data_IF_572763978300
#
_entry.id   IF_572763978300
#
_cell.length_a   1.000
_cell.length_b   1.000
_cell.length_c   1.000
_cell.angle_alpha   90.00
_cell.angle_beta   90.00
_cell.angle_gamma   90.00
#
_symmetry.space_group_name_H-M   'P 1'
#
loop_
_entity.id
_entity.type
_entity.pdbx_description
1 polymer ?
#
# COMPACT_ATOMS: atom_id res chain seq x y z
N UNK A 1 4.04 -70.39 -0.14
CA UNK A 1 4.70 -69.71 -1.51
C UNK A 1 3.48 -68.38 -1.87
N UNK A 2 4.52 -67.57 -1.77
CA UNK A 2 4.76 -67.09 -3.22
C UNK A 2 4.13 -66.71 -4.01
N UNK A 3 3.87 -65.37 -4.71
CA UNK A 3 5.14 -64.37 -4.17
C UNK A 3 4.31 -62.46 -4.13
N UNK A 4 5.07 -61.98 -4.13
CA UNK A 4 5.36 -60.44 -3.92
C UNK A 4 5.63 -59.92 -5.35
N UNK A 5 4.96 -58.92 -6.37
CA UNK A 5 5.56 -58.65 -7.46
C UNK A 5 5.18 -56.80 -6.86
N UNK A 6 6.06 -56.00 -7.26
CA UNK A 6 5.76 -54.74 -7.19
C UNK A 6 5.03 -54.23 -8.53
N UNK A 7 4.29 -53.46 -8.08
CA UNK A 7 3.38 -52.73 -8.47
C UNK A 7 4.36 -51.03 -9.06
N UNK A 8 4.99 -51.22 -10.36
CA UNK A 8 5.57 -49.48 -10.36
C UNK A 8 4.67 -48.41 -11.30
N UNK A 9 4.61 -47.60 -10.66
CA UNK A 9 3.99 -46.55 -10.94
C UNK A 9 5.12 -46.17 -11.65
N UNK A 10 5.14 -45.58 -13.14
CA UNK A 10 5.92 -45.08 -14.30
C UNK A 10 4.91 -43.76 -14.53
N UNK A 11 4.72 -42.77 -13.73
CA UNK A 11 4.30 -41.37 -14.61
C UNK A 11 5.19 -41.13 -15.29
N UNK A 12 4.47 -41.14 -17.17
CA UNK A 12 5.25 -40.98 -17.90
C UNK A 12 4.64 -39.79 -18.47
N UNK A 13 5.82 -38.54 -18.26
CA UNK A 13 5.58 -36.96 -18.76
C UNK A 13 5.04 -37.38 -20.12
N UNK A 14 3.60 -36.26 -20.43
CA UNK A 14 3.90 -36.12 -21.85
C UNK A 14 5.08 -36.10 -22.92
N UNK A 15 5.20 -36.57 -23.74
CA UNK A 15 6.45 -36.17 -24.92
C UNK A 15 6.94 -34.41 -24.81
N UNK A 16 5.66 -33.76 -25.24
CA UNK A 16 6.04 -31.98 -25.45
C UNK A 16 6.45 -31.87 -24.04
N UNK A 17 6.44 -31.97 -22.77
CA UNK A 17 7.16 -31.77 -21.49
C UNK A 17 8.41 -32.34 -21.05
N UNK A 18 8.38 -33.36 -22.11
CA UNK A 18 10.17 -34.12 -22.22
C UNK A 18 11.19 -32.92 -23.16
N UNK A 19 10.45 -32.35 -24.18
CA UNK A 19 10.92 -31.58 -25.09
C UNK A 19 11.75 -30.05 -24.37
N UNK A 20 10.81 -29.97 -23.60
CA UNK A 20 11.20 -28.82 -22.51
C UNK A 20 12.55 -29.08 -21.47
N UNK A 21 12.24 -29.78 -21.18
CA UNK A 21 13.11 -30.59 -20.21
C UNK A 21 14.07 -30.72 -20.65
N UNK A 22 14.90 -31.09 -21.75
CA UNK A 22 16.00 -31.53 -22.81
C UNK A 22 16.49 -30.08 -23.27
N UNK A 23 15.85 -28.74 -23.33
CA UNK A 23 16.30 -27.67 -23.78
C UNK A 23 17.13 -26.37 -22.69
N UNK A 24 16.76 -27.16 -21.00
CA UNK A 24 16.86 -26.45 -20.73
C UNK A 24 18.44 -26.86 -19.66
N UNK A 25 18.84 -27.61 -19.86
CA UNK A 25 20.02 -28.06 -19.58
C UNK A 25 21.08 -28.46 -20.31
N UNK A 26 22.14 -27.61 -20.97
CA UNK A 26 23.41 -28.05 -21.21
C UNK A 26 24.00 -29.03 -20.78
N UNK A 27 24.22 -30.23 -20.83
CA UNK A 27 24.82 -30.98 -20.24
C UNK A 27 26.23 -31.30 -19.35
N UNK A 28 25.33 -30.43 -17.68
CA UNK A 28 26.48 -30.90 -16.81
C UNK A 28 25.59 -30.84 -15.44
N UNK A 29 26.14 -32.52 -15.15
CA UNK A 29 26.37 -33.06 -13.85
C UNK A 29 25.53 -32.13 -12.60
N UNK A 30 24.49 -32.53 -12.05
CA UNK A 30 24.04 -32.08 -10.68
C UNK A 30 25.09 -32.96 -9.22
N UNK A 31 25.21 -32.43 -8.50
CA UNK A 31 25.67 -32.88 -6.85
C UNK A 31 26.90 -32.69 -6.79
N UNK A 32 27.53 -31.91 -5.64
CA UNK A 32 28.13 -32.11 -4.28
C UNK A 32 27.81 -31.00 -3.24
N UNK A 33 27.32 -31.16 -2.31
CA UNK A 33 27.23 -30.54 -0.85
C UNK A 33 28.68 -30.18 -0.12
N UNK A 34 28.70 -29.13 -0.05
CA UNK A 34 30.04 -29.04 0.71
C UNK A 34 29.99 -29.81 2.21
N UNK A 35 31.31 -30.56 2.71
CA UNK A 35 31.32 -30.92 3.79
C UNK A 35 31.28 -30.03 4.95
N UNK A 36 30.15 -30.31 6.15
CA UNK A 36 30.14 -29.32 7.54
C UNK A 36 31.69 -29.64 7.80
N UNK A 37 31.92 -28.65 8.83
CA UNK A 37 33.06 -28.43 10.05
C UNK A 37 34.49 -28.30 9.69
N UNK A 38 34.69 -27.85 9.82
CA UNK A 38 36.60 -27.10 10.14
C UNK A 38 36.13 -25.69 11.10
N UNK A 39 35.92 -25.83 12.48
CA UNK A 39 36.38 -24.55 13.42
C UNK A 39 37.97 -23.72 13.44
N UNK A 40 37.63 -22.96 13.78
CA UNK A 40 38.15 -22.26 14.89
C UNK A 40 39.79 -21.78 14.97
N UNK A 41 40.11 -20.66 15.17
CA UNK A 41 41.33 -20.12 15.74
C UNK A 41 42.62 -19.93 15.08
N UNK A 42 43.50 -18.55 14.93
CA UNK A 42 44.68 -18.13 15.15
C UNK A 42 44.47 -16.55 15.37
N UNK A 43 44.97 -16.22 16.65
CA UNK A 43 45.34 -15.57 16.98
C UNK A 43 45.78 -13.88 16.36
N UNK A 44 45.48 -12.69 16.51
CA UNK A 44 45.53 -11.53 17.75
C UNK A 44 47.18 -11.11 17.59
N UNK A 45 47.24 -10.27 17.75
CA UNK A 45 48.75 -9.28 18.69
C UNK A 45 49.60 -8.31 17.18
N UNK A 46 49.90 -7.15 16.98
CA UNK A 46 49.81 -5.76 18.29
C UNK A 46 50.03 -4.55 17.85
N UNK A 47 49.15 -4.11 18.36
CA UNK A 47 49.27 -2.83 18.86
C UNK A 47 51.20 -1.78 18.74
N UNK A 48 50.55 -0.74 18.43
CA UNK A 48 51.82 0.41 18.98
C UNK A 48 52.59 0.90 17.42
N UNK A 49 52.89 2.23 17.31
CA UNK A 49 53.43 3.36 17.46
C UNK A 49 52.72 3.67 16.70
N UNK A 50 51.94 5.21 16.84
CA UNK A 50 52.64 6.72 17.15
C UNK A 50 51.62 7.70 17.39
N UNK A 51 52.07 8.53 18.91
CA UNK A 51 51.19 9.61 18.83
C UNK A 51 52.22 10.59 18.75
N UNK A 52 51.93 12.21 18.61
CA UNK A 52 52.82 13.00 19.10
C UNK A 52 53.02 14.67 18.40
N UNK A 53 53.16 15.82 18.42
CA UNK A 53 51.83 17.12 18.73
C UNK A 53 52.12 18.33 17.93
N UNK A 54 50.53 18.81 18.48
CA UNK A 54 50.80 20.35 18.69
C UNK A 54 51.86 21.71 18.02
N UNK A 55 51.48 22.99 17.55
CA UNK A 55 52.06 23.84 18.19
C UNK A 55 50.97 25.25 17.82
N UNK A 56 51.02 26.06 18.51
CA UNK A 56 50.35 27.30 18.46
C UNK A 56 51.16 28.17 18.16
N UNK A 57 50.95 29.57 17.56
CA UNK A 57 51.32 30.89 17.37
C UNK A 57 50.67 31.93 17.71
N UNK A 58 50.55 32.93 18.59
CA UNK A 58 50.35 34.11 19.21
C UNK A 58 50.76 35.54 18.23
N UNK A 59 50.56 36.29 18.08
CA UNK A 59 50.87 37.80 17.84
C UNK A 59 50.13 38.45 16.90
N UNK A 60 49.48 40.23 16.94
CA UNK A 60 49.46 41.02 17.54
C UNK A 60 49.13 42.20 16.98
N UNK A 61 48.32 43.24 17.52
CA UNK A 61 48.25 44.69 17.54
C UNK A 61 47.67 45.32 15.88
N UNK A 62 46.39 45.88 16.02
CA UNK A 62 46.83 47.84 16.70
C UNK A 62 45.35 48.63 16.61
N UNK A 63 45.56 49.22 16.89
CA UNK A 63 44.22 50.49 17.16
C UNK A 63 43.21 50.91 15.89
N UNK A 64 42.30 51.10 16.34
CA UNK A 64 41.19 52.31 15.37
C UNK A 64 39.77 52.27 15.89
N UNK A 65 39.51 53.47 17.08
CA UNK A 65 38.08 53.61 16.87
C UNK A 65 37.87 55.49 16.69
N UNK A 66 37.41 55.79 15.99
CA UNK A 66 35.65 56.01 16.92
C UNK A 66 34.53 56.02 16.21
N UNK A 67 33.38 55.74 16.63
CA UNK A 67 31.68 56.76 17.00
C UNK A 67 31.67 57.41 15.85
N UNK A 68 30.16 56.72 15.14
CA UNK A 68 28.81 57.57 14.58
C UNK A 68 27.83 56.78 15.52
N UNK A 69 26.72 57.60 16.14
CA UNK A 69 25.56 57.53 16.44
C UNK A 69 24.49 57.24 16.02
N UNK A 70 23.20 57.26 16.19
CA UNK A 70 21.73 57.22 15.84
C UNK A 70 21.61 56.70 14.61
N UNK A 71 20.64 55.56 14.39
CA UNK A 71 19.40 56.00 14.98
C UNK A 71 18.29 54.75 15.47
N UNK A 72 17.60 55.41 16.16
CA UNK A 72 16.78 54.02 17.04
C UNK A 72 15.27 53.87 16.26
N UNK A 73 15.60 52.26 15.85
CA UNK A 73 13.72 52.19 15.81
C UNK A 73 13.73 50.87 16.79
N UNK A 74 13.90 50.83 17.92
CA UNK A 74 13.08 50.23 18.80
C UNK A 74 11.99 49.04 18.60
N UNK A 75 12.31 48.11 16.79
CA UNK A 75 11.52 47.24 16.73
C UNK A 75 11.61 46.35 17.79
N UNK A 76 10.71 45.86 18.53
CA UNK A 76 9.87 44.75 19.66
C UNK A 76 10.30 43.57 18.72
N UNK A 77 11.59 43.41 18.28
CA UNK A 77 11.68 41.47 18.10
C UNK A 77 11.20 40.93 19.17
N UNK A 78 9.81 40.47 19.65
CA UNK A 78 9.79 39.50 20.02
C UNK A 78 10.74 38.16 19.85
N UNK A 79 11.64 38.34 21.05
CA UNK A 79 12.25 36.17 20.89
C UNK A 79 11.25 35.65 20.65
N UNK A 80 11.04 34.93 19.79
CA UNK A 80 10.74 33.81 19.21
C UNK A 80 11.35 32.94 20.67
N UNK A 81 10.72 32.37 21.08
CA UNK A 81 10.78 31.44 22.03
C UNK A 81 10.83 30.11 21.57
N UNK A 82 11.75 29.40 20.84
CA UNK A 82 12.03 28.35 20.23
C UNK A 82 10.94 27.15 20.64
N UNK A 83 10.36 26.51 20.64
CA UNK A 83 9.39 25.70 20.71
C UNK A 83 10.73 24.11 21.25
N UNK A 84 10.56 24.00 22.59
CA UNK A 84 11.43 23.50 23.14
C UNK A 84 11.98 21.61 22.05
N UNK A 85 12.92 21.83 21.87
CA UNK A 85 13.52 20.39 20.95
C UNK A 85 13.59 19.03 21.84
N UNK A 86 12.99 19.15 23.14
CA UNK A 86 13.25 17.88 24.20
C UNK A 86 11.82 17.23 23.83
N UNK A 87 10.67 17.71 23.77
CA UNK A 87 9.79 17.07 23.83
C UNK A 87 10.03 16.22 22.85
N UNK A 88 8.60 15.03 22.79
CA UNK A 88 8.45 13.88 21.91
C UNK A 88 7.53 14.42 21.09
N UNK A 89 8.13 13.96 19.35
CA UNK A 89 7.82 14.66 18.45
C UNK A 89 6.39 15.44 18.26
N UNK A 90 5.18 14.48 18.80
CA UNK A 90 4.06 14.76 18.23
C UNK A 90 3.69 15.85 19.20
N UNK A 91 4.12 15.88 20.70
CA UNK A 91 4.05 17.32 21.58
C UNK A 91 4.48 18.75 20.51
N UNK A 92 6.13 18.35 20.07
CA UNK A 92 7.16 19.19 19.35
C UNK A 92 5.59 19.60 18.15
N UNK A 93 5.34 18.95 17.55
CA UNK A 93 4.12 19.02 16.14
C UNK A 93 3.24 20.04 16.62
N UNK A 94 2.10 19.57 18.15
CA UNK A 94 1.21 19.86 18.23
C UNK A 94 1.51 21.39 18.81
N UNK A 95 2.56 21.74 19.32
CA UNK A 95 2.64 23.10 19.55
C UNK A 95 3.52 23.94 18.71
N UNK A 96 3.75 23.37 17.92
CA UNK A 96 4.45 24.05 16.50
C UNK A 96 2.92 24.59 15.50
N UNK A 97 2.28 24.07 15.11
CA UNK A 97 0.67 23.59 15.02
C UNK A 97 0.14 25.19 15.50
N UNK A 98 -0.13 25.31 16.90
CA UNK A 98 -0.49 26.26 17.86
C UNK A 98 0.02 27.47 17.69
N UNK A 99 1.49 27.02 17.53
CA UNK A 99 2.22 28.70 17.69
C UNK A 99 2.08 29.41 16.15
N UNK A 100 1.49 28.54 15.73
CA UNK A 100 1.03 29.08 13.96
C UNK A 100 -0.23 29.50 13.50
N UNK A 101 -1.15 29.31 14.52
CA UNK A 101 -2.57 28.93 14.42
C UNK A 101 -2.80 28.02 13.41
N UNK A 102 -2.75 26.61 13.66
CA UNK A 102 -3.12 25.52 12.99
C UNK A 102 -3.96 24.84 13.53
N UNK A 103 -4.88 24.02 13.89
CA UNK A 103 -5.77 23.18 14.80
C UNK A 103 -4.88 21.72 14.91
N UNK A 104 -4.72 21.62 16.01
CA UNK A 104 -3.91 20.33 16.21
C UNK A 104 -4.80 19.01 16.62
N UNK A 105 -6.15 19.25 16.15
CA UNK A 105 -7.30 18.44 16.82
C UNK A 105 -7.36 16.82 15.54
N UNK A 106 -7.18 15.30 16.36
CA UNK A 106 -6.78 14.31 16.29
C UNK A 106 -8.41 13.95 14.97
N UNK A 107 -7.82 12.91 13.54
CA UNK A 107 -8.44 12.62 13.22
C UNK A 107 -8.53 11.35 13.04
N UNK A 108 -9.75 10.66 13.15
CA UNK A 108 -9.84 9.22 12.97
C UNK A 108 -9.70 9.04 11.76
N UNK A 109 -8.95 8.04 11.44
CA UNK A 109 -8.47 7.32 9.56
C UNK A 109 -9.70 6.73 9.73
N UNK A 110 -10.49 6.00 10.68
CA UNK A 110 -11.24 5.08 9.98
C UNK A 110 -12.82 5.53 9.61
N UNK A 111 -12.43 6.83 9.94
CA UNK A 111 -14.07 7.54 9.60
C UNK A 111 -13.64 8.31 8.26
N UNK A 112 -12.53 8.52 7.89
CA UNK A 112 -12.60 9.43 6.78
C UNK A 112 -12.03 8.38 5.65
N UNK A 113 -12.00 9.30 4.17
CA UNK A 113 -12.02 8.98 3.13
C UNK A 113 -10.91 7.97 2.69
N UNK A 114 -10.08 8.14 4.08
CA UNK A 114 -8.69 6.96 4.01
C UNK A 114 -9.48 5.79 4.22
N UNK A 115 -10.04 5.03 5.08
CA UNK A 115 -11.03 3.90 4.68
C UNK A 115 -11.92 3.44 3.70
N UNK A 116 -10.61 3.22 2.76
CA UNK A 116 -11.53 2.70 1.39
C UNK A 116 -11.70 0.65 1.34
N UNK A 117 -12.75 0.81 0.69
CA UNK A 117 -13.31 -0.67 0.43
C UNK A 117 -12.38 -1.04 -0.74
N UNK A 118 -11.06 -2.19 -0.40
CA UNK A 118 -10.90 -3.23 -1.44
C UNK A 118 -11.35 -3.12 -2.69
N UNK A 119 -10.63 -2.91 -3.65
CA UNK A 119 -11.29 -4.18 -4.94
C UNK A 119 -10.70 -5.20 -5.10
N UNK A 120 -11.86 -6.15 -5.62
CA UNK A 120 -11.36 -7.82 -6.01
C UNK A 120 -9.63 -7.72 -6.86
N UNK A 121 -9.34 -6.83 -7.54
CA UNK A 121 -7.99 -6.79 -8.16
C UNK A 121 -6.81 -6.38 -7.56
N UNK A 122 -7.29 -5.84 -6.40
CA UNK A 122 -5.95 -5.00 -5.18
C UNK A 122 -6.49 -6.37 -4.53
N UNK A 123 -6.75 -6.98 -4.07
CA UNK A 123 -6.85 -8.80 -3.30
C UNK A 123 -6.03 -9.37 -4.06
N UNK A 124 -6.75 -9.60 -5.04
CA UNK A 124 -6.03 -10.74 -6.44
C UNK A 124 -4.47 -10.43 -6.69
N UNK A 125 -4.33 -9.08 -6.73
CA UNK A 125 -2.83 -8.54 -7.12
C UNK A 125 -1.43 -8.70 -5.90
N UNK A 126 -2.49 -9.16 -4.78
CA UNK A 126 -1.72 -9.19 -3.73
C UNK A 126 -1.02 -10.67 -3.06
N UNK A 127 -0.03 -11.13 -3.25
CA UNK A 127 0.74 -12.28 -3.20
C UNK A 127 2.35 -12.28 -3.33
N UNK A 128 2.46 -13.60 -2.83
CA UNK A 128 4.15 -13.39 -2.58
C UNK A 128 5.01 -13.21 -3.39
N UNK A 129 4.66 -13.23 -4.79
CA UNK A 129 5.87 -12.61 -5.51
C UNK A 129 5.78 -11.40 -5.97
N UNK A 130 4.80 -10.68 -5.57
CA UNK A 130 5.09 -8.84 -5.54
C UNK A 130 5.77 -8.92 -4.98
N UNK A 131 5.15 -8.77 -3.25
CA UNK A 131 5.20 -8.38 -2.17
C UNK A 131 7.16 -8.80 -1.98
N UNK A 132 7.44 -10.15 -2.53
CA UNK A 132 8.87 -10.61 -2.21
C UNK A 132 9.61 -8.97 -3.14
N UNK A 133 9.21 -8.58 -4.23
CA UNK A 133 9.95 -7.97 -4.90
C UNK A 133 9.73 -6.37 -4.00
N UNK A 134 8.58 -6.12 -3.88
CA UNK A 134 8.87 -4.38 -2.13
C UNK A 134 9.86 -5.00 -1.60
N UNK A 135 10.08 -6.51 -0.63
CA UNK A 135 10.77 -6.48 0.37
C UNK A 135 12.18 -6.53 -0.67
N UNK A 136 12.63 -7.15 -1.57
CA UNK A 136 14.05 -6.82 -2.10
C UNK A 136 14.60 -5.46 -2.47
N UNK A 137 13.66 -4.59 -2.47
CA UNK A 137 13.49 -3.45 -3.66
C UNK A 137 13.90 -3.30 -5.00
N UNK A 138 13.32 -4.44 -5.55
CA UNK A 138 13.26 -5.00 -7.14
C UNK A 138 12.51 -3.89 -7.87
N UNK A 139 13.09 -2.57 -8.07
CA UNK A 139 12.28 -1.69 -8.97
C UNK A 139 11.99 -1.86 -10.40
N UNK A 140 13.04 -2.52 -10.33
CA UNK A 140 12.28 -2.94 -12.22
C UNK A 140 11.96 -3.70 -12.83
N UNK A 141 12.17 -5.35 -11.57
CA UNK A 141 10.57 -6.57 -12.22
C UNK A 141 9.43 -5.72 -11.80
N UNK A 142 9.24 -4.93 -10.08
CA UNK A 142 8.12 -4.24 -9.87
C UNK A 142 7.06 -3.76 -11.05
N UNK A 143 8.09 -2.50 -11.82
CA UNK A 143 7.84 -1.88 -12.72
C UNK A 143 6.84 -2.85 -14.10
N UNK A 144 7.58 -3.85 -14.53
CA UNK A 144 7.29 -4.86 -15.51
C UNK A 144 6.21 -5.79 -14.87
N UNK A 145 5.87 -6.00 -13.63
CA UNK A 145 4.67 -6.63 -13.61
C UNK A 145 3.70 -5.50 -13.42
N UNK A 146 3.64 -4.17 -12.80
CA UNK A 146 2.36 -3.36 -12.86
C UNK A 146 1.95 -3.34 -14.23
N UNK A 147 3.54 -2.71 -14.50
CA UNK A 147 2.43 -2.70 -16.46
C UNK A 147 1.16 -3.63 -17.07
N UNK A 148 1.88 -4.62 -16.45
CA UNK A 148 0.84 -6.33 -16.48
C UNK A 148 -0.75 -6.00 -17.13
N UNK A 149 -0.89 -5.22 -16.25
CA UNK A 149 -2.16 -5.07 -15.27
C UNK A 149 -2.71 -5.06 -13.91
N UNK A 150 -1.62 -5.63 -13.75
CA UNK A 150 -1.94 -5.75 -11.91
C UNK A 150 -2.83 -4.63 -11.04
N UNK A 151 -3.18 -4.79 -10.56
CA UNK A 151 -3.34 -2.87 -9.21
C UNK A 151 -2.03 -2.36 -8.80
N UNK A 152 -1.65 -1.23 -8.94
CA UNK A 152 -0.64 -0.91 -8.18
C UNK A 152 -0.83 -0.47 -6.40
N UNK A 153 -2.12 -0.70 -6.42
CA UNK A 153 -2.88 -1.04 -4.68
C UNK A 153 -3.22 -1.90 -4.43
N UNK A 154 -2.41 -3.20 -4.39
CA UNK A 154 -2.53 -4.08 -3.90
C UNK A 154 -2.61 -4.27 -1.99
N UNK A 155 -3.64 -4.59 -1.61
CA UNK A 155 -3.50 -4.94 0.04
C UNK A 155 -4.06 -6.25 0.10
N UNK A 156 -3.90 -6.65 2.02
CA UNK A 156 -3.80 -8.24 2.29
C UNK A 156 -5.91 -7.61 2.73
N UNK A 157 -5.70 -9.24 3.01
CA UNK A 157 -7.57 -9.46 3.84
C UNK A 157 -7.48 -8.42 4.95
N UNK A 158 -6.20 -7.35 5.92
CA UNK A 158 -6.95 -6.49 6.56
C UNK A 158 -6.65 -5.07 6.13
N UNK A 159 -6.90 -4.61 5.04
CA UNK A 159 -6.49 -3.77 4.24
C UNK A 159 -5.01 -3.01 3.98
N UNK A 160 -4.18 -3.69 4.21
CA UNK A 160 -2.80 -3.46 4.31
C UNK A 160 -2.75 -3.01 2.99
N UNK A 161 -2.50 -2.10 2.31
CA UNK A 161 -1.89 -2.15 1.12
C UNK A 161 -0.25 -2.25 0.96
N UNK A 162 -0.11 -2.24 -0.41
CA UNK A 162 1.76 -2.41 -0.62
C UNK A 162 2.36 -1.25 0.09
N UNK A 163 1.78 -0.14 0.17
CA UNK A 163 2.46 1.17 -0.03
C UNK A 163 3.05 0.94 1.63
N UNK A 164 1.88 0.66 2.51
CA UNK A 164 2.37 0.28 3.80
C UNK A 164 3.88 -0.55 4.20
N UNK A 165 3.77 -1.61 3.15
CA UNK A 165 4.81 -2.46 2.93
C UNK A 165 6.02 -1.75 2.87
N UNK A 166 5.74 -0.59 1.96
CA UNK A 166 7.26 0.30 1.10
C UNK A 166 7.61 1.16 2.11
N UNK A 167 6.56 2.15 3.33
CA UNK A 167 6.75 2.86 3.57
C UNK A 167 7.72 2.56 5.15
N UNK A 168 7.08 1.35 5.92
CA UNK A 168 8.00 0.71 6.98
C UNK A 168 9.21 0.01 6.15
N UNK A 169 9.78 0.14 5.44
CA UNK A 169 10.97 -0.71 5.12
C UNK A 169 12.04 0.59 4.32
N UNK A 170 11.18 1.82 4.03
CA UNK A 170 11.82 3.29 4.20
C UNK A 170 12.35 3.42 2.80
N UNK A 171 11.89 2.53 1.64
CA UNK A 171 12.04 2.72 0.06
C UNK A 171 11.52 3.32 -0.40
N UNK A 172 12.23 4.52 -0.82
CA UNK A 172 12.42 5.93 -1.82
C UNK A 172 11.79 5.62 -3.06
N UNK A 173 12.86 4.86 -3.59
CA UNK A 173 12.73 4.64 -5.57
C UNK A 173 11.42 3.77 -5.22
N UNK A 174 11.19 2.53 -4.51
CA UNK A 174 10.40 1.73 -4.75
C UNK A 174 8.64 2.88 -4.60
N UNK A 175 8.40 3.76 -3.49
CA UNK A 175 7.83 4.65 -3.44
C UNK A 175 7.16 5.53 -4.63
N UNK A 176 8.13 5.88 -4.74
CA UNK A 176 8.05 6.93 -6.49
C UNK A 176 7.65 6.22 -7.50
N UNK A 177 8.45 4.93 -7.59
CA UNK A 177 7.58 3.79 -8.45
C UNK A 177 6.09 3.80 -8.52
N UNK A 178 5.65 3.44 -7.47
CA UNK A 178 3.86 2.98 -6.91
C UNK A 178 3.66 4.08 -7.43
N UNK A 179 3.66 5.36 -7.58
CA UNK A 179 3.50 6.80 -7.44
C UNK A 179 2.83 6.85 -8.39
N UNK A 180 4.19 6.89 -9.31
CA UNK A 180 4.12 7.08 -10.91
C UNK A 180 3.12 5.64 -11.31
N UNK A 181 2.82 5.08 -10.89
CA UNK A 181 1.97 4.09 -11.50
C UNK A 181 0.34 4.17 -10.67
N UNK A 182 0.38 5.30 -10.42
CA UNK A 182 -1.17 5.22 -9.86
C UNK A 182 -1.51 4.98 -8.34
N UNK A 183 -0.28 4.59 -7.76
CA UNK A 183 -0.68 4.28 -6.03
C UNK A 183 -1.13 5.39 -5.20
N UNK A 184 -2.03 5.54 -4.54
CA UNK A 184 -2.40 6.40 -3.54
C UNK A 184 -2.05 5.70 -2.28
N UNK A 185 -1.65 7.36 -1.63
CA UNK A 185 -1.10 7.25 -0.02
C UNK A 185 -2.59 7.07 0.82
N UNK A 186 -3.62 7.82 -0.04
CA UNK A 186 -5.26 8.44 0.88
C UNK A 186 -5.35 6.56 1.02
N UNK A 187 -5.08 5.63 2.04
CA UNK A 187 -5.29 4.47 2.39
C UNK A 187 -5.11 4.45 3.72
N UNK A 188 -6.09 3.32 4.41
CA UNK A 188 -5.64 3.25 6.42
C UNK A 188 -6.19 1.65 6.14
N UNK A 189 -5.59 1.11 6.87
CA UNK A 189 -5.66 -0.44 7.25
C UNK A 189 -6.81 -0.93 8.06
N UNK A 190 -7.17 -1.84 8.26
CA UNK A 190 -8.29 -2.04 9.31
C UNK A 190 -8.39 -1.40 10.62
N UNK A 191 -7.04 -1.42 11.39
CA UNK A 191 -6.67 -0.80 12.87
C UNK A 191 -6.36 0.66 12.09
N UNK A 192 -6.75 1.31 10.90
CA UNK A 192 -6.73 2.92 10.69
C UNK A 192 -5.51 3.31 10.75
N UNK A 193 -4.55 2.51 10.54
CA UNK A 193 -2.97 3.12 10.19
C UNK A 193 -3.04 3.40 9.16
N UNK A 194 -2.37 4.41 8.76
CA UNK A 194 -2.08 5.43 7.67
C UNK A 194 -0.64 4.71 6.97
N UNK A 195 -0.04 4.73 5.86
CA UNK A 195 1.18 4.50 5.59
C UNK A 195 2.35 5.79 6.47
N UNK A 196 1.48 6.95 6.49
CA UNK A 196 2.74 7.00 7.52
C UNK A 196 2.90 6.65 9.21
N UNK A 197 1.90 6.14 9.53
CA UNK A 197 2.20 5.56 10.70
C UNK A 197 3.34 4.14 10.61
N UNK A 198 3.31 3.58 9.72
CA UNK A 198 4.62 2.46 8.89
C UNK A 198 5.92 3.66 8.73
N UNK A 199 5.87 4.13 8.31
CA UNK A 199 7.39 5.02 8.26
C UNK A 199 7.72 5.85 9.61
N UNK A 200 6.82 5.75 9.88
CA UNK A 200 7.26 6.74 11.76
C UNK A 200 7.59 4.96 12.56
N UNK A 201 7.03 3.93 12.30
CA UNK A 201 7.07 3.08 13.16
C UNK A 201 8.95 1.99 12.66
N UNK A 202 9.32 2.29 10.99
CA UNK A 202 10.12 1.70 10.60
C UNK A 202 11.47 1.68 11.55
N UNK A 203 12.61 1.05 11.50
CA UNK A 203 13.53 0.84 12.29
C UNK A 203 14.29 1.97 12.66
N UNK A 204 14.84 2.66 11.06
CA UNK A 204 15.93 3.34 10.93
C UNK A 204 14.87 4.97 10.34
N UNK A 205 15.08 6.40 10.92
CA UNK A 205 14.63 7.43 10.27
C UNK A 205 14.12 7.32 9.38
N UNK A 206 12.75 6.98 8.37
CA UNK A 206 12.67 7.15 6.99
C UNK A 206 12.58 8.55 6.81
N UNK A 207 13.00 9.82 6.89
CA UNK A 207 13.07 11.01 6.27
C UNK A 207 12.26 11.36 4.83
N UNK A 208 13.29 10.56 4.30
CA UNK A 208 12.51 11.35 3.24
C UNK A 208 11.73 10.47 2.69
N UNK A 209 11.18 9.38 2.52
CA UNK A 209 9.73 8.79 2.49
C UNK A 209 9.22 9.53 3.44
N UNK A 210 8.56 9.69 4.79
CA UNK A 210 8.19 10.68 5.12
C UNK A 210 7.63 11.99 4.58
N UNK A 211 9.20 12.62 3.73
CA UNK A 211 8.72 14.39 3.18
C UNK A 211 7.70 13.79 2.01
N UNK A 212 7.70 12.49 1.38
CA UNK A 212 7.05 12.45 0.14
C UNK A 212 5.74 12.05 0.56
N UNK A 213 5.28 11.40 1.53
CA UNK A 213 3.96 11.20 2.18
C UNK A 213 3.25 11.99 2.54
N UNK A 214 4.55 13.13 3.58
CA UNK A 214 3.59 14.42 3.97
C UNK A 214 3.25 15.77 3.08
N UNK A 215 4.21 15.69 1.85
CA UNK A 215 3.92 16.05 0.79
C UNK A 215 2.45 15.91 0.02
N UNK A 216 2.24 14.77 -0.30
CA UNK A 216 1.12 14.09 -0.57
C UNK A 216 0.30 14.40 0.44
N UNK A 217 -0.25 14.71 1.43
CA UNK A 217 -1.14 15.31 2.42
C UNK A 217 -0.41 14.84 3.73
N UNK A 218 -0.23 16.18 4.50
CA UNK A 218 0.27 16.54 5.84
C UNK A 218 -0.56 16.26 6.76
N UNK A 219 -1.90 16.17 6.70
CA UNK A 219 -2.50 15.85 7.69
C UNK A 219 -2.90 14.58 7.96
N UNK A 220 -1.98 13.65 7.33
CA UNK A 220 -1.49 12.13 8.03
C UNK A 220 -1.02 12.43 8.90
N UNK A 221 -0.39 13.32 9.63
CA UNK A 221 0.16 13.17 11.00
C UNK A 221 -0.06 13.33 11.78
N UNK A 222 -2.12 13.80 11.74
CA UNK A 222 -2.70 13.96 12.63
C UNK A 222 -3.82 12.94 12.99
N UNK A 223 -3.66 11.72 11.66
CA UNK A 223 -4.68 10.98 11.43
C UNK A 223 -3.85 9.50 12.68
N UNK A 224 -5.24 9.47 13.70
CA UNK A 224 -5.02 8.23 14.41
C UNK A 224 -5.54 7.02 14.52
N UNK A 225 -4.97 6.17 14.68
CA UNK A 225 -5.29 4.60 14.15
C UNK A 225 -6.09 4.52 15.65
N UNK A 226 -6.78 2.90 15.69
CA UNK A 226 -8.32 2.36 16.21
C UNK A 226 -7.78 2.39 17.92
N UNK A 227 -6.04 2.56 18.35
CA UNK A 227 -5.40 2.99 19.83
C UNK A 227 -5.35 4.36 19.93
N UNK A 228 -5.97 5.11 19.26
CA UNK A 228 -5.82 6.56 19.38
C UNK A 228 -4.09 7.38 19.30
N UNK A 229 -3.62 6.50 18.78
CA UNK A 229 -1.98 6.91 18.74
C UNK A 229 -1.81 7.40 17.18
N UNK A 230 -1.36 8.45 17.02
CA UNK A 230 -0.82 9.34 15.82
C UNK A 230 0.74 8.73 14.85
N UNK A 231 0.69 9.15 14.10
CA UNK A 231 2.04 8.78 13.58
C UNK A 231 2.77 8.91 14.37
N UNK A 232 3.67 9.90 14.81
CA UNK A 232 5.03 10.29 15.26
C UNK A 232 4.53 9.79 16.39
N UNK A 233 3.80 9.36 17.42
CA UNK A 233 3.67 8.26 18.52
C UNK A 233 4.37 7.20 18.43
N UNK A 234 4.46 6.54 17.16
CA UNK A 234 5.35 5.46 17.06
C UNK A 234 6.95 5.45 16.60
N UNK A 235 7.43 6.40 17.06
CA UNK A 235 8.75 7.37 16.48
C UNK A 235 9.36 7.02 17.55
N UNK A 236 10.43 5.71 17.21
CA UNK A 236 11.49 5.25 18.44
C UNK A 236 11.90 7.05 19.02
N UNK A 237 12.50 6.73 20.28
CA UNK A 237 13.01 7.40 21.09
C UNK A 237 14.39 8.00 20.86
N UNK A 238 15.42 7.40 20.30
CA UNK A 238 16.62 7.49 19.57
C UNK A 238 16.55 8.13 18.22
N UNK A 239 15.23 7.93 17.79
CA UNK A 239 15.01 9.12 16.42
C UNK A 239 13.72 10.38 17.06
N UNK A 240 13.64 10.84 17.79
CA UNK A 240 13.55 12.24 18.02
C UNK A 240 14.01 13.06 17.62
N UNK A 241 15.07 13.63 17.59
CA UNK A 241 16.24 14.62 17.45
C UNK A 241 16.18 14.79 15.79
N UNK A 242 16.48 13.42 15.07
CA UNK A 242 16.12 13.52 13.64
C UNK A 242 14.52 14.09 13.08
N UNK A 243 13.48 13.34 13.62
CA UNK A 243 12.19 13.61 13.14
C UNK A 243 11.82 15.32 13.63
N UNK A 244 12.93 16.02 14.82
CA UNK A 244 12.14 17.22 15.14
C UNK A 244 13.03 18.13 14.13
N UNK A 245 14.15 17.84 14.54
CA UNK A 245 14.76 18.73 12.93
C UNK A 245 13.99 18.63 11.93
N UNK A 246 13.80 17.69 11.21
CA UNK A 246 12.86 17.38 10.15
C UNK A 246 11.73 18.37 9.52
N UNK A 247 10.80 17.99 11.16
CA UNK A 247 9.86 18.89 11.47
C UNK A 247 10.25 20.74 11.46
N UNK A 248 11.22 20.81 12.34
CA UNK A 248 11.72 22.55 12.32
C UNK A 248 12.08 22.77 10.98
N UNK A 249 12.60 22.30 10.04
CA UNK A 249 13.35 22.40 8.74
C UNK A 249 12.55 22.84 7.62
N UNK A 250 10.86 22.04 7.57
CA UNK A 250 9.60 21.84 6.57
C UNK A 250 8.74 22.80 7.15
N UNK A 251 8.98 23.12 8.32
CA UNK A 251 7.64 23.88 9.14
C UNK A 251 6.79 24.98 7.98
N UNK A 252 8.04 25.72 7.39
CA UNK A 252 7.40 26.69 6.69
C UNK A 252 6.74 26.17 5.29
N UNK A 253 7.56 24.62 4.88
CA UNK A 253 6.66 24.48 3.90
C UNK A 253 5.63 23.86 3.50
N UNK A 254 5.34 23.19 5.13
CA UNK A 254 4.05 22.68 5.24
C UNK A 254 3.35 23.51 5.94
N UNK A 255 3.99 24.36 6.93
CA UNK A 255 2.75 25.01 7.87
C UNK A 255 3.33 26.54 7.85
N UNK A 256 3.03 27.23 6.48
CA UNK A 256 3.48 28.57 6.77
C UNK A 256 2.53 29.79 7.37
N UNK A 257 3.06 30.83 8.15
CA UNK A 257 2.71 31.57 9.06
C UNK A 257 1.36 32.19 8.64
N UNK A 258 0.30 32.26 8.78
CA UNK A 258 -1.06 32.85 8.83
C UNK A 258 -0.81 34.46 9.24
N UNK A 259 -0.44 34.94 8.58
CA UNK A 259 -0.93 36.66 9.12
C UNK A 259 -2.15 36.79 8.96
N UNK A 260 -2.98 37.25 10.21
CA UNK A 260 -4.50 38.21 9.92
C UNK A 260 -5.57 36.94 9.66
N UNK A 261 -5.32 35.86 9.81
CA UNK A 261 -6.49 34.75 9.74
C UNK A 261 -7.85 34.87 10.31
N UNK A 262 -8.44 35.70 10.18
CA UNK A 262 -9.99 35.34 10.72
C UNK A 262 -10.80 34.54 10.30
N UNK A 263 -10.41 34.06 8.75
CA UNK A 263 -11.11 32.86 8.54
C UNK A 263 -10.41 31.31 9.04
N UNK A 264 -10.85 30.60 9.68
CA UNK A 264 -10.97 29.28 10.12
C UNK A 264 -10.17 28.28 9.19
N UNK A 265 -8.38 28.00 9.12
CA UNK A 265 -7.36 27.76 8.67
C UNK A 265 -8.44 26.42 7.38
N UNK A 266 -8.23 26.21 6.47
CA UNK A 266 -9.30 25.62 5.85
C UNK A 266 -9.19 24.42 6.46
N UNK A 267 -10.32 24.15 6.74
CA UNK A 267 -10.63 23.21 7.84
C UNK A 267 -9.96 21.97 6.84
N UNK A 268 -9.54 21.63 7.48
CA UNK A 268 -8.89 20.39 7.32
C UNK A 268 -10.11 19.16 6.91
N UNK A 269 -11.64 19.59 6.72
CA UNK A 269 -12.81 18.85 6.52
C UNK A 269 -12.99 17.68 5.29
N UNK A 270 -12.82 16.69 6.50
CA UNK A 270 -12.78 15.36 5.73
C UNK A 270 -14.14 15.34 4.97
N UNK A 271 -13.95 15.38 3.37
CA UNK A 271 -14.50 14.74 2.12
C UNK A 271 -15.33 13.44 3.64
N UNK A 272 -16.38 13.78 3.52
CA UNK A 272 -17.13 12.27 4.63
C UNK A 272 -17.87 11.42 3.26
N UNK A 273 -17.01 10.96 2.12
CA UNK A 273 -17.51 9.75 1.38
C UNK A 273 -16.95 8.68 1.81
N UNK A 274 -17.18 7.85 3.02
CA UNK A 274 -17.49 6.81 3.01
C UNK A 274 -17.65 6.21 2.04
N UNK A 275 -17.06 5.21 1.02
CA UNK A 275 -17.44 4.70 0.00
C UNK A 275 -16.91 4.83 -1.17
N UNK A 276 -15.45 5.52 -1.80
CA UNK A 276 -14.94 5.62 -2.98
C UNK A 276 -13.77 4.26 -3.08
N UNK A 277 -14.74 3.40 -3.83
CA UNK A 277 -13.16 2.12 -4.22
C UNK A 277 -12.35 2.94 -4.97
N UNK A 278 -10.85 2.46 -4.79
CA UNK A 278 -10.06 2.88 -5.61
C UNK A 278 -9.96 2.61 -7.16
N UNK A 279 -10.21 3.25 -7.98
CA UNK A 279 -10.22 2.97 -9.47
C UNK A 279 -9.16 1.81 -9.95
N UNK A 280 -9.64 0.67 -10.41
CA UNK A 280 -8.49 -0.33 -10.90
C UNK A 280 -7.89 0.43 -12.44
N UNK A 281 -6.83 -0.01 -12.65
CA UNK A 281 -5.94 0.29 -14.16
C UNK A 281 -6.65 0.09 -15.27
N UNK A 282 -6.43 0.88 -16.00
CA UNK A 282 -6.97 1.05 -17.73
C UNK A 282 -6.51 -0.50 -18.48
N UNK A 283 -5.58 -0.76 -17.83
CA UNK A 283 -5.47 -2.25 -18.57
C UNK A 283 -5.23 -3.02 -17.29
N UNK A 284 -6.56 -2.97 -16.71
CA UNK A 284 -6.74 -4.20 -15.65
C UNK A 284 -6.57 -5.39 -16.39
N UNK A 285 -5.47 -6.42 -15.27
CA UNK A 285 -5.91 -8.00 -15.74
C UNK A 285 -7.18 -8.83 -15.36
N UNK A 286 -7.49 -9.60 -16.14
CA UNK A 286 -8.11 -10.34 -15.40
C UNK A 286 -8.07 -11.07 -14.00
N UNK A 287 -9.37 -11.42 -12.87
CA UNK A 287 -8.78 -11.83 -11.59
C UNK A 287 -8.21 -12.92 -11.27
N UNK A 288 -7.67 -13.61 -12.23
CA UNK A 288 -7.18 -15.13 -12.35
C UNK A 288 -6.11 -14.67 -13.10
N UNK A 289 -5.04 -13.65 -13.99
CA UNK A 289 -4.33 -13.72 -14.64
C UNK A 289 -3.86 -12.86 -13.87
N UNK A 290 -4.85 -11.72 -12.96
CA UNK A 290 -3.53 -11.01 -11.91
C UNK A 290 -3.17 -11.75 -10.51
N UNK A 291 -3.72 -12.90 -9.99
CA UNK A 291 -3.47 -13.86 -9.05
C UNK A 291 -2.16 -14.86 -9.76
N UNK A 292 -2.32 -15.07 -11.19
CA UNK A 292 -1.28 -15.74 -11.46
C UNK A 292 0.17 -15.01 -11.17
N UNK A 293 0.31 -13.69 -12.30
CA UNK A 293 1.37 -13.27 -12.21
C UNK A 293 1.77 -12.53 -10.46
N UNK A 294 1.15 -12.24 -9.85
CA UNK A 294 0.95 -11.77 -8.49
C UNK A 294 1.75 -12.61 -7.55
N UNK A 295 1.32 -14.14 -8.11
CA UNK A 295 2.20 -14.97 -7.59
C UNK A 295 3.79 -15.90 -8.17
N UNK A 296 4.09 -14.89 -9.47
CA UNK A 296 5.01 -15.70 -10.28
C UNK A 296 4.68 -16.81 -11.24
N UNK A 297 3.64 -17.00 -11.10
CA UNK A 297 3.49 -18.55 -12.07
C UNK A 297 3.21 -18.48 -13.42
N UNK A 298 3.35 -16.78 -13.77
CA UNK A 298 3.06 -16.28 -15.05
C UNK A 298 3.83 -14.89 -15.18
N UNK A 299 4.89 -14.51 -16.49
CA UNK A 299 5.27 -13.96 -16.73
C UNK A 299 4.33 -12.45 -17.37
N UNK A 300 5.17 -11.52 -16.74
CA UNK A 300 4.64 -10.02 -17.42
C UNK A 300 3.89 -10.11 -18.97
N UNK A 301 4.80 -10.82 -19.87
CA UNK A 301 4.87 -10.92 -21.02
C UNK A 301 3.51 -11.78 -21.40
N UNK A 302 3.29 -13.43 -20.99
CA UNK A 302 3.07 -14.15 -20.70
C UNK A 302 1.28 -13.53 -20.81
N UNK A 303 1.27 -13.19 -19.52
CA UNK A 303 -0.23 -12.26 -19.15
C UNK A 303 -0.94 -11.32 -19.92
N UNK A 304 0.02 -10.47 -20.55
CA UNK A 304 0.04 -9.74 -21.86
C UNK A 304 -1.08 -10.30 -22.94
N UNK A 305 -0.29 -11.81 -23.40
CA UNK A 305 -0.80 -12.03 -24.45
C UNK A 305 -1.94 -12.61 -24.57
N UNK A 306 -2.14 -13.75 -22.77
CA UNK A 306 -3.35 -14.01 -22.97
C UNK A 306 -4.55 -13.24 -22.44
N UNK A 307 -3.92 -11.73 -22.18
CA UNK A 307 -5.55 -10.67 -21.85
C UNK A 307 -5.66 -10.29 -23.46
N UNK A 308 -4.80 -10.26 -24.16
CA UNK A 308 -5.27 -10.16 -25.56
C UNK A 308 -6.09 -11.06 -26.06
N UNK A 309 -5.89 -12.28 -26.21
CA UNK A 309 -6.50 -13.04 -26.78
C UNK A 309 -7.89 -13.56 -26.28
N UNK A 310 -7.96 -13.60 -24.76
CA UNK A 310 -9.40 -13.72 -24.30
C UNK A 310 -10.11 -11.94 -25.23
N UNK A 311 -9.37 -11.21 -25.55
CA UNK A 311 -10.22 -9.78 -26.11
C UNK A 311 -11.23 -10.43 -27.35
N UNK A 312 -10.45 -11.27 -28.42
CA UNK A 312 -10.68 -11.44 -29.51
C UNK A 312 -11.96 -12.56 -29.63
N UNK A 313 -11.72 -13.49 -28.80
CA UNK A 313 -12.62 -14.87 -28.59
C UNK A 313 -13.86 -14.05 -28.24
N UNK A 314 -14.41 -13.07 -27.33
CA UNK A 314 -15.51 -12.00 -26.85
C UNK A 314 -15.92 -11.31 -28.62
N UNK A 315 -15.19 -11.06 -29.41
CA UNK A 315 -15.77 -10.62 -30.52
C UNK A 315 -16.08 -11.69 -31.49
N UNK A 316 -15.68 -12.57 -31.45
CA UNK A 316 -16.17 -13.61 -32.38
C UNK A 316 -17.26 -14.59 -32.54
N UNK A 317 -17.80 -14.59 -30.71
CA UNK A 317 -19.33 -15.14 -30.74
C UNK A 317 -20.27 -13.94 -31.04
N UNK A 318 -19.89 -13.37 -31.59
CA UNK A 318 -21.28 -11.97 -31.64
C UNK A 318 -21.15 -11.46 -33.55
N UNK A 319 -21.58 -12.89 -34.36
CA UNK A 319 -22.30 -12.84 -35.29
C UNK A 319 -22.22 -14.34 -35.99
N UNK A 320 -23.32 -14.95 -36.26
CA UNK A 320 -24.04 -16.02 -36.51
C UNK A 320 -25.39 -15.93 -36.23
N UNK A 321 -25.81 -14.59 -37.02
CA UNK A 321 -27.26 -14.66 -37.58
C UNK A 321 -27.02 -15.43 -39.17
N UNK A 322 -27.63 -16.42 -38.94
CA UNK A 322 -28.45 -17.50 -40.20
C UNK A 322 -29.38 -16.48 -40.55
N UNK A 323 -28.66 -16.08 -41.50
CA UNK A 323 -30.24 -15.55 -42.64
C UNK A 323 -30.50 -17.10 -43.57
N UNK A 324 -31.22 -17.65 -42.96
CA UNK A 324 -32.01 -18.66 -43.72
C UNK A 324 -32.70 -18.12 -44.55
N UNK A 325 -32.88 -17.57 -45.98
CA UNK A 325 -33.89 -17.26 -46.38
C UNK A 325 -34.74 -18.64 -47.24
N UNK A 326 -35.99 -18.77 -46.96
CA UNK A 326 -36.57 -19.77 -47.37
C UNK A 326 -37.52 -18.60 -47.32
N UNK A 327 -38.22 -18.80 -48.47
CA UNK A 327 -39.20 -17.95 -49.01
C UNK A 327 -40.17 -19.14 -49.80
N UNK A 328 -41.29 -19.56 -49.03
CA UNK A 328 -42.16 -19.79 -49.50
C UNK A 328 -43.56 -19.13 -49.47
N UNK A 329 -44.17 -18.02 -50.40
CA UNK A 329 -45.23 -17.63 -50.66
C UNK A 329 -46.33 -19.14 -50.88
N UNK A 330 -47.18 -19.28 -50.13
CA UNK A 330 -48.59 -19.88 -50.86
C UNK A 330 -49.44 -18.93 -49.24
N UNK A 331 -50.71 -18.12 -49.85
CA UNK A 331 -51.78 -17.59 -49.49
C UNK A 331 -52.77 -18.92 -48.35
N UNK A 332 -53.32 -18.18 -47.66
CA UNK A 332 -54.78 -18.61 -47.61
C UNK A 332 -55.84 -17.86 -46.54
N UNK A 333 -56.18 -16.84 -46.33
CA UNK A 333 -56.90 -16.46 -45.93
C UNK A 333 -57.72 -16.81 -44.98
N UNK A 334 -59.11 -15.64 -44.47
CA UNK A 334 -60.51 -16.27 -43.97
C UNK A 334 -60.17 -17.31 -42.28
N UNK A 335 -60.93 -16.79 -41.38
CA UNK A 335 -61.34 -15.76 -41.12
C UNK A 335 -61.93 -16.11 -38.95
N UNK A 336 -62.51 -14.25 -39.16
CA UNK A 336 -63.53 -14.13 -37.90
C UNK A 336 -64.00 -15.24 -36.70
N UNK A 337 -63.61 -15.64 -35.60
CA UNK A 337 -64.33 -15.48 -34.69
C UNK A 337 -64.01 -14.79 -33.15
N UNK A 338 -64.93 -13.61 -32.79
CA UNK A 338 -65.51 -13.55 -31.61
C UNK A 338 -65.47 -14.50 -30.29
N UNK A 339 -65.49 -14.38 -29.05
CA UNK A 339 -65.64 -15.24 -28.34
C UNK A 339 -65.18 -14.33 -26.85
N UNK A 340 -65.88 -13.51 -26.60
CA UNK A 340 -66.29 -12.54 -25.48
C UNK A 340 -65.79 -14.01 -23.92
N UNK A 341 -65.15 -12.77 -23.01
CA UNK A 341 -65.46 -12.64 -21.54
C UNK A 341 -65.63 -14.33 -20.64
N UNK A 342 -65.20 -14.54 -19.64
CA UNK A 342 -65.01 -14.84 -18.61
C UNK A 342 -63.68 -15.06 -17.93
N UNK A 343 -64.13 -14.35 -16.68
CA UNK A 343 -63.79 -15.09 -14.92
C UNK A 343 -62.69 -15.88 -14.81
N UNK A 344 -61.67 -15.67 -13.99
CA UNK A 344 -61.02 -15.80 -12.79
C UNK A 344 -60.25 -15.56 -12.05
N UNK A 345 -60.87 -14.91 -10.96
CA UNK A 345 -59.66 -14.70 -9.85
C UNK A 345 -59.24 -15.89 -8.86
N UNK A 346 -58.30 -16.46 -8.61
CA UNK A 346 -57.62 -17.08 -7.36
C UNK A 346 -56.61 -16.69 -6.28
N UNK A 347 -57.09 -16.31 -5.96
CA UNK A 347 -55.75 -16.35 -4.87
C UNK A 347 -55.22 -17.60 -4.33
N UNK A 348 -53.82 -17.85 -3.71
CA UNK A 348 -53.56 -19.07 -2.38
C UNK A 348 -53.53 -20.12 -3.10
N UNK A 349 -51.47 -20.52 -3.03
CA UNK A 349 -51.25 -21.67 -2.09
C UNK A 349 -50.21 -20.90 -1.35
N UNK A 350 -50.66 -20.58 -0.21
CA UNK A 350 -49.59 -20.30 1.02
C UNK A 350 -49.91 -22.05 2.01
N UNK A 351 -49.33 -22.58 1.94
CA UNK A 351 -49.09 -23.75 3.29
C UNK A 351 -47.80 -24.60 2.75
N UNK A 352 -47.02 -24.56 4.04
CA UNK A 352 -46.30 -25.29 4.88
C UNK A 352 -45.35 -24.42 6.26
N UNK A 353 -46.38 -24.51 7.30
CA UNK A 353 -46.25 -24.37 8.60
C UNK A 353 -44.85 -24.81 9.48
N UNK A 354 -44.09 -24.18 9.81
CA UNK A 354 -44.18 -23.73 11.02
C UNK A 354 -44.18 -25.46 11.59
N UNK A 355 -43.05 -25.49 12.22
CA UNK A 355 -42.84 -26.91 13.46
C UNK A 355 -41.71 -26.16 14.22
N UNK A 356 -41.27 -25.25 14.86
CA UNK A 356 -40.69 -24.19 16.24
C UNK A 356 -42.05 -25.03 17.35
N UNK A 357 -41.02 -25.86 18.63
CA UNK A 357 -40.72 -25.17 19.88
C UNK A 357 -39.68 -25.70 20.60
N UNK A 358 -39.28 -24.54 21.32
CA UNK A 358 -38.97 -24.21 23.12
C UNK A 358 -38.00 -24.62 23.57
N UNK A 359 -37.04 -23.64 24.06
CA UNK A 359 -36.72 -23.94 25.23
C UNK A 359 -35.21 -24.52 26.28
N UNK A 360 -34.70 -24.25 25.93
CA UNK A 360 -34.30 -23.84 27.20
C UNK A 360 -33.04 -22.81 27.80
N UNK A 361 -33.31 -21.99 28.70
CA UNK A 361 -32.68 -21.48 29.38
C UNK A 361 -31.80 -21.68 30.62
N UNK A 362 -30.87 -20.99 31.40
CA UNK A 362 -29.97 -21.33 32.65
C UNK A 362 -28.91 -21.82 32.01
N UNK A 363 -27.73 -21.07 32.71
CA UNK A 363 -27.26 -20.34 33.96
C UNK A 363 -26.14 -19.82 33.40
N UNK A 364 -25.92 -18.68 34.16
CA UNK A 364 -24.97 -17.44 34.66
C UNK A 364 -24.17 -17.89 36.19
N UNK A 365 -23.18 -18.51 36.34
CA UNK A 365 -22.63 -17.89 37.66
C UNK A 365 -21.64 -16.93 37.72
N UNK A 366 -21.92 -15.42 38.65
CA UNK A 366 -20.98 -15.00 38.72
C UNK A 366 -20.11 -15.40 39.98
N UNK A 367 -18.64 -14.57 39.73
CA UNK A 367 -17.89 -14.11 40.95
C UNK A 367 -16.91 -13.02 40.51
#
# INVERSE_FOLDING_TARGET
MAGNTPVSRQSRIPFTLQAVFLASNRGKEVHKPPPENVGSRVFKKNWFLQRKPKQKKDTSKEEGNPKTSQNKKAEKRKVEKGIDKTLPPQQYLDALLKSRGYSAEKIEALKTSYSKTPSPLQKASYDVYLIGLVRKNDVDNFKQIVESGISPNACNDYKESIVHTVCRRSRKEMLESLLEHGATLQVCDDYGRTPLHDTCWAPEPALDVAQVVIKADARMLHMIDARGDAPLNYVRKEHWGDWINFLDEHKDDFWPVQEGATEVAKDLTVETTTGTTIPDPKNALTLDLAKMVAAGRLTPEEAKYLASVQKDDDRESGSEEDDDDYSDDDDDDEDDDDFSDDDFDDEDMAVLLTTLPVTANIDIPGR
#
